data_IF_644976863859
#
_entry.id   IF_644976863859
#
_cell.length_a   1.000
_cell.length_b   1.000
_cell.length_c   1.000
_cell.angle_alpha   90.00
_cell.angle_beta   90.00
_cell.angle_gamma   90.00
#
_symmetry.space_group_name_H-M   'P 1'
#
loop_
_entity.id
_entity.type
_entity.pdbx_description
1 polymer ?
#
# COMPACT_ATOMS: atom_id res chain seq x y z
N UNK A 1 4.34 -9.04 -6.15
CA UNK A 1 2.99 -8.58 -5.73
C UNK A 1 1.96 -10.24 -5.08
N UNK A 2 1.61 -10.05 -3.76
CA UNK A 2 1.43 -11.18 -3.71
C UNK A 2 2.31 -12.51 -2.79
N UNK A 3 3.17 -11.75 -1.82
CA UNK A 3 3.82 -12.52 -1.28
C UNK A 3 2.98 -13.53 -0.41
N UNK A 4 2.23 -14.20 -0.87
CA UNK A 4 1.69 -15.58 0.26
C UNK A 4 2.26 -16.56 0.03
N UNK A 5 1.73 -17.84 0.94
CA UNK A 5 2.64 -18.97 0.26
C UNK A 5 2.48 -19.70 -1.14
N UNK A 6 3.43 -20.23 -1.77
CA UNK A 6 3.36 -20.77 -2.55
C UNK A 6 2.15 -22.04 -3.63
N UNK A 7 1.49 -22.64 -2.05
CA UNK A 7 1.32 -23.34 -1.88
C UNK A 7 -0.97 -23.32 -2.15
N UNK A 8 -0.84 -22.14 -2.70
CA UNK A 8 -1.94 -21.75 -2.89
C UNK A 8 -2.79 -21.43 -4.36
N UNK A 9 -4.05 -22.06 -4.67
CA UNK A 9 -4.44 -21.67 -6.02
C UNK A 9 -6.38 -21.12 -5.73
N UNK A 10 -5.95 -19.67 -6.36
CA UNK A 10 -6.74 -18.93 -6.36
C UNK A 10 -6.34 -17.05 -7.00
N UNK A 11 -7.21 -16.30 -6.37
CA UNK A 11 -6.83 -14.96 -6.41
C UNK A 11 -7.01 -13.80 -4.81
N UNK A 12 -6.16 -13.11 -4.93
CA UNK A 12 -6.41 -11.97 -3.83
C UNK A 12 -6.91 -11.05 -4.60
N UNK A 13 -8.12 -10.41 -4.00
CA UNK A 13 -8.81 -9.26 -4.45
C UNK A 13 -8.34 -8.00 -3.03
N UNK A 14 -8.21 -7.00 -4.10
CA UNK A 14 -8.32 -5.90 -2.85
C UNK A 14 -9.25 -4.76 -3.74
N UNK A 15 -10.35 -4.32 -2.85
CA UNK A 15 -11.10 -3.01 -3.07
C UNK A 15 -10.21 -1.97 -2.79
N UNK A 16 -9.79 -0.92 -3.02
CA UNK A 16 -9.20 0.15 -2.67
C UNK A 16 -9.74 1.87 -2.97
N UNK A 17 -9.16 3.36 -2.67
CA UNK A 17 -9.39 4.45 -3.87
C UNK A 17 -8.83 4.42 -4.31
N UNK A 18 -8.97 5.11 -5.58
CA UNK A 18 -7.94 5.17 -7.07
C UNK A 18 -6.64 6.15 -6.38
N UNK A 19 -6.74 6.86 -5.41
CA UNK A 19 -5.62 7.62 -5.30
C UNK A 19 -4.90 6.96 -3.96
N UNK A 20 -5.57 5.48 -4.04
CA UNK A 20 -4.78 4.65 -2.67
C UNK A 20 -3.22 3.55 -3.31
N UNK A 21 -2.79 3.39 -2.26
CA UNK A 21 -1.47 2.49 -2.87
C UNK A 21 -2.28 1.25 -2.77
N UNK A 22 -1.87 -0.04 -3.66
CA UNK A 22 -2.73 -1.48 -3.10
C UNK A 22 -1.30 -2.24 -2.51
N UNK A 23 -2.26 -2.37 -1.47
CA UNK A 23 -1.84 -2.64 -0.08
C UNK A 23 -2.56 -4.54 -0.07
N UNK A 24 -2.10 -5.27 -1.61
CA UNK A 24 -3.06 -6.63 -1.62
C UNK A 24 -2.32 -7.96 -0.82
N UNK A 25 -0.86 -7.75 -0.03
CA UNK A 25 -0.44 -8.76 0.64
C UNK A 25 -1.20 -8.41 2.31
N UNK A 26 -1.32 -7.37 2.72
CA UNK A 26 -1.91 -7.19 3.40
C UNK A 26 -3.88 -7.11 4.27
N UNK A 27 -4.29 -6.67 3.07
CA UNK A 27 -5.30 -5.97 2.98
C UNK A 27 -6.37 -7.00 1.85
N UNK A 28 -5.96 -8.02 0.99
CA UNK A 28 -6.48 -8.28 -0.35
C UNK A 28 -7.33 -9.23 0.58
N UNK A 29 -8.16 -9.74 -0.20
CA UNK A 29 -9.35 -10.70 -0.14
C UNK A 29 -9.03 -12.00 -0.65
N UNK A 30 -8.96 -13.56 -0.19
CA UNK A 30 -8.30 -14.03 -0.66
C UNK A 30 -9.77 -15.00 -1.54
N UNK A 31 -9.75 -15.26 -3.04
CA UNK A 31 -11.09 -16.01 -3.51
C UNK A 31 -10.66 -17.07 -3.78
N UNK A 32 -11.25 -18.17 -3.56
CA UNK A 32 -10.93 -19.84 -4.17
C UNK A 32 -11.18 -19.66 -5.45
N UNK A 33 -10.80 -20.83 -6.13
CA UNK A 33 -10.82 -21.51 -7.48
C UNK A 33 -12.23 -22.24 -7.43
N UNK A 34 -13.35 -22.07 -9.03
CA UNK A 34 -14.11 -23.00 -8.79
C UNK A 34 -15.47 -22.77 -8.47
N UNK A 35 -15.42 -21.53 -7.65
CA UNK A 35 -16.71 -20.76 -7.10
C UNK A 35 -17.16 -19.46 -7.70
N UNK A 36 -18.44 -19.59 -8.15
CA UNK A 36 -18.86 -18.10 -8.35
C UNK A 36 -19.02 -17.23 -6.84
N UNK A 37 -18.51 -15.88 -6.87
CA UNK A 37 -18.36 -15.17 -5.53
C UNK A 37 -18.91 -13.77 -5.81
N UNK A 38 -19.46 -13.20 -4.73
CA UNK A 38 -20.41 -11.99 -5.17
C UNK A 38 -19.81 -11.07 -3.65
N UNK A 39 -19.15 -10.14 -4.00
CA UNK A 39 -18.69 -9.28 -3.24
C UNK A 39 -19.31 -8.22 -2.84
N UNK A 40 -20.23 -8.03 -1.93
CA UNK A 40 -20.97 -6.64 -1.67
C UNK A 40 -20.26 -5.71 -0.94
N UNK A 41 -20.06 -4.14 -1.47
CA UNK A 41 -19.20 -3.13 -1.24
C UNK A 41 -20.31 -2.27 -0.35
N UNK A 42 -20.08 -2.38 0.76
CA UNK A 42 -20.43 -1.00 1.62
C UNK A 42 -19.08 0.21 1.90
N UNK A 43 -19.61 1.52 1.40
CA UNK A 43 -18.50 2.37 1.45
C UNK A 43 -18.33 3.50 2.46
N UNK A 44 -17.57 3.42 3.55
CA UNK A 44 -17.68 4.10 4.83
C UNK A 44 -16.51 5.73 4.26
N UNK A 45 -16.70 6.89 4.69
CA UNK A 45 -16.02 8.22 4.43
C UNK A 45 -16.53 8.43 6.17
N UNK A 46 -14.75 8.85 6.45
CA UNK A 46 -14.14 9.19 8.40
C UNK A 46 -13.42 10.61 7.69
N UNK A 47 -13.97 11.66 8.35
CA UNK A 47 -13.56 13.05 8.11
C UNK A 47 -12.66 13.30 9.65
N UNK A 48 -11.70 13.33 9.81
CA UNK A 48 -11.07 13.54 11.19
C UNK A 48 -10.45 14.87 11.12
N UNK A 49 -10.75 15.82 12.72
CA UNK A 49 -10.33 16.75 12.98
C UNK A 49 -8.87 17.23 13.22
N UNK A 50 -8.54 18.44 13.11
CA UNK A 50 -7.17 19.06 13.05
C UNK A 50 -6.69 19.64 14.43
N UNK A 51 -5.87 19.52 14.80
CA UNK A 51 -5.54 20.19 16.54
C UNK A 51 -6.15 21.31 16.60
N UNK A 52 -6.32 21.02 18.04
CA UNK A 52 -6.29 20.72 18.82
C UNK A 52 -7.88 19.33 19.22
N UNK A 53 -8.58 19.39 18.28
CA UNK A 53 -9.41 18.50 18.40
C UNK A 53 -9.22 17.52 18.16
N UNK A 54 -8.16 16.80 16.87
CA UNK A 54 -7.56 15.66 16.81
C UNK A 54 -6.17 15.78 16.31
N UNK A 55 -5.78 15.01 15.72
CA UNK A 55 -4.17 14.52 14.89
C UNK A 55 -4.12 14.91 13.40
N UNK A 56 -5.58 14.78 12.76
CA UNK A 56 -5.35 14.77 11.33
C UNK A 56 -4.68 16.02 10.72
N UNK A 57 -3.31 15.90 10.40
CA UNK A 57 -2.56 17.23 9.67
C UNK A 57 -2.98 17.00 8.05
N UNK A 58 -3.56 18.21 7.40
CA UNK A 58 -3.73 18.46 6.19
C UNK A 58 -2.53 19.27 5.56
N UNK A 59 -2.16 18.97 4.08
CA UNK A 59 -1.34 19.70 3.16
C UNK A 59 0.07 19.22 3.48
N UNK A 60 0.24 17.65 4.12
CA UNK A 60 1.68 17.23 4.11
C UNK A 60 1.67 16.44 2.46
N UNK A 61 2.65 17.47 1.83
CA UNK A 61 3.27 16.42 0.67
C UNK A 61 4.10 15.17 0.37
N UNK A 62 3.97 14.35 -0.23
CA UNK A 62 5.07 13.24 -0.34
C UNK A 62 5.71 13.38 -1.81
N UNK A 63 7.44 12.88 -1.17
CA UNK A 63 7.95 13.14 -2.74
C UNK A 63 7.68 11.92 -3.81
N UNK A 64 7.24 10.85 -3.33
CA UNK A 64 6.63 9.55 -4.52
C UNK A 64 5.32 9.46 -4.67
N UNK A 65 4.46 10.17 -4.35
CA UNK A 65 2.85 9.92 -4.63
C UNK A 65 2.14 11.41 -4.68
N UNK A 66 1.57 11.87 -5.69
CA UNK A 66 0.74 12.50 -5.71
C UNK A 66 -0.17 13.56 -5.01
N UNK A 67 -0.69 12.28 -4.22
CA UNK A 67 -1.77 12.32 -2.82
C UNK A 67 -1.30 11.89 -1.94
N UNK A 68 -1.30 12.51 -0.49
CA UNK A 68 -1.07 11.85 0.64
C UNK A 68 -2.01 11.06 1.23
N UNK A 69 -1.82 9.62 1.81
CA UNK A 69 -2.34 8.68 2.37
C UNK A 69 -1.44 8.04 3.75
N UNK A 70 -2.17 7.74 4.94
CA UNK A 70 -1.08 6.97 5.86
C UNK A 70 -0.44 5.70 5.22
N UNK A 71 -0.98 4.99 3.93
CA UNK A 71 -0.15 4.24 3.32
C UNK A 71 1.03 4.43 2.51
N UNK A 72 0.72 5.63 1.74
CA UNK A 72 2.07 6.62 0.97
C UNK A 72 3.25 6.89 2.13
N UNK A 73 2.56 7.80 2.97
CA UNK A 73 3.70 7.80 4.18
C UNK A 73 4.23 7.09 4.51
N UNK A 74 3.81 5.70 5.06
CA UNK A 74 4.39 4.67 5.42
C UNK A 74 5.73 4.34 4.14
N UNK A 75 4.78 4.06 2.83
CA UNK A 75 5.73 3.68 1.89
C UNK A 75 6.84 4.20 1.61
N UNK A 76 7.02 5.68 1.67
CA UNK A 76 7.83 6.74 1.23
C UNK A 76 8.98 6.72 2.20
N UNK A 77 8.68 6.42 3.81
CA UNK A 77 9.16 6.17 5.47
C UNK A 77 10.41 5.17 4.91
N UNK A 78 9.74 3.55 4.67
CA UNK A 78 9.90 2.53 4.23
C UNK A 78 11.26 2.65 3.30
N UNK A 79 10.91 3.35 1.57
CA UNK A 79 11.70 3.65 0.86
C UNK A 79 13.00 4.51 1.04
N UNK A 80 12.48 5.45 2.05
CA UNK A 80 14.09 6.30 2.44
C UNK A 80 14.81 5.72 3.71
N UNK A 81 14.06 4.67 4.28
CA UNK A 81 14.81 4.17 5.15
C UNK A 81 15.54 2.44 4.41
N UNK A 82 14.87 2.02 3.72
CA UNK A 82 15.97 0.79 2.78
C UNK A 82 17.28 1.49 2.12
N UNK A 83 16.66 2.86 1.67
CA UNK A 83 18.09 3.17 0.88
C UNK A 83 19.08 4.06 1.63
N UNK A 84 18.77 4.73 3.04
CA UNK A 84 20.04 5.09 4.12
C UNK A 84 20.83 3.89 4.48
N UNK A 85 19.55 2.31 5.22
CA UNK A 85 20.66 1.62 5.00
C UNK A 85 20.96 0.62 4.28
N UNK A 86 20.63 -0.14 3.34
CA UNK A 86 21.14 -0.81 2.26
C UNK A 86 21.25 -0.55 1.07
N UNK A 87 21.23 1.21 0.59
CA UNK A 87 21.80 1.88 -0.94
C UNK A 87 20.58 1.36 -1.76
N UNK A 88 19.73 0.85 -1.36
CA UNK A 88 18.60 0.04 -2.65
C UNK A 88 16.95 0.42 -2.34
N UNK A 89 16.32 -0.35 -3.05
CA UNK A 89 14.71 -0.19 -2.41
C UNK A 89 14.68 -1.47 -3.16
N UNK A 90 13.71 -2.17 -2.41
CA UNK A 90 12.76 -3.25 -2.83
C UNK A 90 11.77 -2.88 -4.49
N UNK A 91 12.28 -3.98 -5.37
CA UNK A 91 11.17 -3.29 -6.45
C UNK A 91 9.79 -2.49 -6.39
N UNK A 92 8.65 -3.25 -5.32
CA UNK A 92 7.82 -2.78 -4.71
C UNK A 92 7.72 -1.46 -4.29
N UNK A 93 8.70 -1.08 -3.72
CA UNK A 93 8.83 0.12 -2.96
C UNK A 93 8.69 1.63 -4.02
N UNK A 94 8.14 2.97 -3.67
CA UNK A 94 8.30 3.80 -4.70
C UNK A 94 9.89 4.17 -4.90
N UNK A 95 10.13 5.26 -5.32
CA UNK A 95 11.60 5.97 -6.20
C UNK A 95 12.70 5.40 -7.51
N UNK A 96 11.71 5.60 -8.81
CA UNK A 96 11.65 4.52 -9.57
C UNK A 96 13.28 5.08 -9.80
N UNK A 97 14.05 5.89 -9.83
CA UNK A 97 15.47 6.67 -10.26
C UNK A 97 16.27 6.14 -8.98
N UNK A 98 16.23 5.27 -7.64
CA UNK A 98 16.93 4.25 -7.22
C UNK A 98 16.74 2.88 -7.35
N UNK A 99 18.43 2.54 -7.30
CA UNK A 99 19.01 1.54 -7.48
C UNK A 99 18.01 0.34 -6.73
N UNK A 100 17.68 -1.05 -7.23
CA UNK A 100 16.90 -1.76 -6.87
C UNK A 100 17.67 -2.96 -6.13
N UNK A 101 17.29 -3.56 -5.22
CA UNK A 101 18.14 -4.63 -3.96
C UNK A 101 17.91 -6.08 -4.76
N UNK A 102 19.26 -6.22 -5.02
CA UNK A 102 19.36 -7.73 -5.76
C UNK A 102 18.82 -8.72 -4.31
N UNK A 103 18.30 -9.86 -5.26
CA UNK A 103 17.63 -11.10 -4.40
C UNK A 103 18.51 -11.92 -4.29
N UNK A 104 20.34 -11.80 -5.26
CA UNK A 104 21.44 -13.02 -4.84
C UNK A 104 22.42 -12.65 -3.45
#
# INVERSE_FOLDING_TARGET
YTKGPHNAAGLKLLLHGQDEIPQVENFGDAIPAGMHVFVAVDVSKEINLPPPHGDCVKGKTLRYFDRHSQAACYGEYRTKFAFEKCVCRNYIMPGFNLGECSSV
#
